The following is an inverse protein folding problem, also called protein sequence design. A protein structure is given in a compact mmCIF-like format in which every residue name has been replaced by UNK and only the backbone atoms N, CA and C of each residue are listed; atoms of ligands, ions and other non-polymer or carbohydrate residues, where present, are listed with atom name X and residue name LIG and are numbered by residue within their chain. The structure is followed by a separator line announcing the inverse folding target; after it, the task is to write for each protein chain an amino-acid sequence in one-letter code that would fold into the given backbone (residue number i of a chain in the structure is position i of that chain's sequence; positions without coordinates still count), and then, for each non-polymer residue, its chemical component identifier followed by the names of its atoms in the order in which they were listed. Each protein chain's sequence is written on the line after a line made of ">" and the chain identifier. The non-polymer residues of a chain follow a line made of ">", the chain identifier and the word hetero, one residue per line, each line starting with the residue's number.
data_IF_086423747947
#
_entry.id   IF_086423747947
#
_cell.length_a   1.000
_cell.length_b   1.000
_cell.length_c   1.000
_cell.angle_alpha   90.00
_cell.angle_beta   90.00
_cell.angle_gamma   90.00
#
_symmetry.space_group_name_H-M   'P 1'
#
loop_
_entity.id
_entity.type
_entity.pdbx_description
1 polymer ?
#
# COMPACT_ATOMS: atom_id res chain seq x y z
N UNK A 1 -22.07 -4.17 2.60
CA UNK A 1 -21.69 -4.62 1.77
C UNK A 1 -21.28 -3.25 1.21
N UNK A 2 -19.70 -3.49 0.82
CA UNK A 2 -18.67 -2.49 -0.28
C UNK A 2 -18.36 -2.82 -0.79
N UNK A 3 -18.19 -1.86 -2.03
CA UNK A 3 -18.16 -1.62 -3.48
C UNK A 3 -16.37 -2.10 -3.46
N UNK A 4 -16.15 -1.64 -2.90
CA UNK A 4 -14.36 -1.68 -2.86
C UNK A 4 -13.31 -2.17 -1.45
N UNK A 5 -12.56 -2.88 -2.05
CA UNK A 5 -11.95 -3.32 -0.60
C UNK A 5 -10.00 -2.84 -1.14
N UNK A 6 -9.87 -2.50 -0.44
CA UNK A 6 -8.30 -2.69 -0.59
C UNK A 6 -7.21 -3.35 1.36
N UNK A 7 -6.57 -4.32 0.70
CA UNK A 7 -5.81 -5.09 1.86
C UNK A 7 -4.38 -4.66 2.00
N UNK A 8 -3.80 -3.86 2.90
CA UNK A 8 -2.47 -3.54 2.92
C UNK A 8 -1.50 -4.76 3.42
N UNK A 9 -1.92 -5.69 4.41
CA UNK A 9 -1.26 -6.59 4.76
C UNK A 9 -2.25 -7.83 5.52
N UNK A 10 -1.71 -8.78 5.98
CA UNK A 10 -2.63 -10.25 6.22
C UNK A 10 -3.51 -10.54 5.23
N UNK A 11 -3.30 -10.13 3.98
CA UNK A 11 -4.32 -10.60 2.92
C UNK A 11 -4.92 -12.29 3.17
N UNK A 12 -3.82 -13.28 3.25
CA UNK A 12 -4.02 -14.54 3.30
C UNK A 12 -4.83 -14.79 4.51
N UNK A 13 -5.63 -14.43 5.28
CA UNK A 13 -5.74 -14.30 6.58
C UNK A 13 -6.90 -14.25 6.72
N UNK A 14 -7.11 -12.86 5.91
CA UNK A 14 -8.06 -12.07 6.24
C UNK A 14 -9.19 -12.24 4.62
N UNK A 15 -8.49 -13.07 4.20
CA UNK A 15 -9.37 -13.32 2.38
C UNK A 15 -10.74 -13.53 2.42
N UNK A 16 -11.16 -15.00 3.12
CA UNK A 16 -12.21 -15.21 2.83
C UNK A 16 -13.60 -14.00 3.60
N UNK A 17 -13.25 -13.03 4.47
CA UNK A 17 -13.97 -12.08 4.86
C UNK A 17 -14.03 -11.09 4.41
N UNK A 18 -13.10 -10.51 3.53
CA UNK A 18 -12.88 -9.83 2.00
C UNK A 18 -13.71 -9.70 1.60
N UNK A 19 -13.79 -11.00 0.70
CA UNK A 19 -14.99 -11.67 -0.15
C UNK A 19 -16.10 -11.90 0.18
N UNK A 20 -16.28 -12.04 1.78
CA UNK A 20 -17.73 -11.71 2.19
C UNK A 20 -18.02 -10.65 2.41
N UNK A 21 -17.41 -9.39 2.87
CA UNK A 21 -17.72 -8.29 3.02
C UNK A 21 -18.06 -7.20 1.53
N UNK A 22 -16.96 -7.88 0.28
CA UNK A 22 -17.50 -7.34 -0.89
C UNK A 22 -19.07 -7.48 -1.53
N UNK A 23 -19.61 -6.46 -2.18
CA UNK A 23 -20.49 -6.38 -3.08
C UNK A 23 -20.36 -6.99 -4.20
N UNK A 24 -21.24 -7.71 -4.84
CA UNK A 24 -21.26 -8.11 -6.21
C UNK A 24 -20.76 -7.61 -7.07
N UNK A 25 -19.78 -7.84 -7.73
CA UNK A 25 -19.32 -7.20 -9.03
C UNK A 25 -18.61 -5.75 -8.21
N UNK A 26 -18.25 -6.09 -7.20
CA UNK A 26 -17.15 -5.67 -6.53
C UNK A 26 -15.36 -5.48 -6.73
N UNK A 27 -14.72 -4.38 -6.41
CA UNK A 27 -13.54 -4.70 -6.55
C UNK A 27 -12.31 -4.86 -5.58
N UNK A 28 -11.46 -5.66 -5.65
CA UNK A 28 -10.42 -5.79 -4.44
C UNK A 28 -9.12 -5.66 -5.06
N UNK A 29 -8.49 -4.73 -4.64
CA UNK A 29 -7.18 -4.29 -4.47
C UNK A 29 -6.16 -4.96 -3.58
N UNK A 30 -4.62 -5.21 -3.39
CA UNK A 30 -3.98 -5.63 -2.78
C UNK A 30 -2.17 -5.32 -2.95
N UNK A 31 -1.82 -4.96 -1.37
CA UNK A 31 0.06 -4.71 -2.17
C UNK A 31 0.82 -5.47 -1.26
N UNK A 32 0.34 -6.18 -0.52
CA UNK A 32 1.23 -7.10 0.62
C UNK A 32 1.19 -8.32 -0.56
N UNK A 33 2.69 -9.34 -0.10
CA UNK A 33 2.85 -10.18 -0.57
C UNK A 33 2.36 -11.64 0.15
N UNK A 34 1.27 -12.28 -0.24
CA UNK A 34 0.67 -13.53 0.31
C UNK A 34 1.53 -14.53 -0.02
N UNK A 35 1.72 -15.35 1.71
CA UNK A 35 2.57 -16.55 1.64
C UNK A 35 1.95 -17.77 0.50
N UNK A 36 1.14 -17.87 0.69
CA UNK A 36 0.12 -18.86 -0.15
C UNK A 36 -0.74 -18.74 -1.26
N UNK A 37 -0.86 -19.27 -2.75
CA UNK A 37 -1.50 -18.36 -3.23
C UNK A 37 -3.03 -18.56 -3.24
N UNK A 38 -3.94 -17.07 -3.92
CA UNK A 38 -5.06 -16.71 -3.20
C UNK A 38 -5.89 -17.98 -4.12
N UNK A 39 -7.18 -18.62 -3.58
CA UNK A 39 -8.39 -18.99 -4.35
C UNK A 39 -8.93 -18.34 -5.08
N UNK A 40 -8.53 -17.74 -6.75
CA UNK A 40 -9.48 -17.06 -7.25
C UNK A 40 -11.14 -17.37 -7.42
N UNK A 41 -11.38 -19.07 -7.09
CA UNK A 41 -12.69 -19.37 -6.70
C UNK A 41 -13.43 -18.29 -6.12
N UNK A 42 -13.19 -18.60 -5.11
CA UNK A 42 -14.05 -17.68 -4.12
C UNK A 42 -14.67 -16.45 -4.49
N UNK A 43 -13.89 -15.79 -5.53
CA UNK A 43 -14.10 -14.36 -6.49
C UNK A 43 -15.42 -14.66 -7.34
N UNK A 44 -15.59 -15.83 -7.55
CA UNK A 44 -16.40 -15.96 -8.66
C UNK A 44 -18.21 -15.79 -8.73
N UNK A 45 -18.36 -16.09 -7.44
CA UNK A 45 -19.92 -16.18 -7.04
C UNK A 45 -20.12 -14.69 -6.72
N UNK A 46 -20.05 -14.02 -6.89
CA UNK A 46 -20.06 -12.44 -6.77
C UNK A 46 -19.13 -11.71 -7.95
N UNK A 47 -18.69 -12.52 -8.76
CA UNK A 47 -18.39 -11.67 -10.04
C UNK A 47 -17.32 -10.43 -9.57
N UNK A 48 -16.23 -10.94 -8.83
CA UNK A 48 -15.21 -9.69 -8.14
C UNK A 48 -13.95 -9.64 -8.95
N UNK A 49 -13.63 -8.36 -9.11
CA UNK A 49 -12.18 -8.25 -10.09
C UNK A 49 -10.99 -8.21 -8.80
N UNK A 50 -10.05 -8.95 -8.94
CA UNK A 50 -8.76 -8.51 -8.19
C UNK A 50 -7.60 -7.56 -8.74
N UNK A 51 -7.29 -6.65 -8.18
CA UNK A 51 -5.69 -5.64 -8.96
C UNK A 51 -4.98 -5.93 -8.47
N UNK A 52 -3.94 -6.22 -8.69
CA UNK A 52 -2.42 -6.22 -8.20
C UNK A 52 -2.31 -4.61 -7.98
N UNK A 53 -1.80 -4.28 -7.22
CA UNK A 53 -1.00 -3.16 -7.48
C UNK A 53 0.40 -3.13 -6.46
N UNK A 54 1.47 -2.09 -7.67
CA UNK A 54 2.45 -2.10 -7.50
C UNK A 54 3.12 -1.11 -8.01
N UNK A 55 3.56 0.07 -7.34
CA UNK A 55 3.84 1.35 -7.97
C UNK A 55 4.79 1.59 -8.63
N UNK A 56 6.06 0.47 -8.68
CA UNK A 56 6.95 0.62 -9.45
C UNK A 56 6.79 -0.08 -10.80
N UNK A 57 5.69 -0.44 -11.57
CA UNK A 57 5.66 -1.39 -12.62
C UNK A 57 5.36 0.02 -13.63
N UNK A 58 5.01 1.07 -13.41
CA UNK A 58 5.56 2.28 -14.58
C UNK A 58 6.70 1.86 -14.77
N UNK A 59 7.68 1.98 -13.50
CA UNK A 59 8.87 2.83 -13.37
C UNK A 59 9.57 1.64 -14.64
N UNK A 60 9.36 0.25 -13.88
CA UNK A 60 10.43 -0.37 -13.98
C UNK A 60 10.21 -0.82 -15.95
N UNK A 61 8.66 -0.54 -16.34
CA UNK A 61 8.41 -0.81 -17.75
C UNK A 61 8.60 0.05 -18.97
N UNK A 62 8.57 1.35 -18.06
CA UNK A 62 8.89 2.65 -18.76
C UNK A 62 7.36 2.79 -19.67
N UNK A 63 6.04 2.11 -18.86
CA UNK A 63 4.92 2.52 -20.01
C UNK A 63 4.62 4.09 -20.16
N UNK A 64 3.31 3.89 -21.14
CA UNK A 64 3.29 5.08 -21.71
C UNK A 64 2.79 6.14 -20.48
N UNK A 65 2.19 5.84 -19.39
CA UNK A 65 1.69 6.37 -18.92
C UNK A 65 2.34 6.55 -17.81
N UNK A 66 3.64 6.47 -17.75
CA UNK A 66 4.81 6.54 -16.16
C UNK A 66 4.80 7.94 -15.64
N UNK A 67 3.92 9.42 -16.59
CA UNK A 67 4.24 10.32 -16.03
C UNK A 67 3.01 10.58 -15.14
N UNK A 68 2.13 9.67 -14.92
CA UNK A 68 1.09 9.63 -13.86
C UNK A 68 1.58 10.05 -12.52
N UNK A 69 2.76 9.12 -12.41
CA UNK A 69 3.52 9.10 -10.57
C UNK A 69 3.79 10.65 -10.50
N UNK A 70 4.45 11.54 -11.48
CA UNK A 70 4.64 12.75 -11.16
C UNK A 70 3.31 13.78 -11.14
N UNK A 71 2.52 13.34 -11.72
CA UNK A 71 1.22 14.17 -11.52
C UNK A 71 0.63 13.68 -9.88
N UNK A 72 0.62 12.60 -9.81
CA UNK A 72 -0.28 12.00 -8.44
C UNK A 72 0.62 12.34 -7.39
N UNK A 73 2.07 12.82 -7.36
CA UNK A 73 2.86 13.45 -6.36
C UNK A 73 2.65 15.06 -6.46
N UNK A 74 2.77 15.39 -7.52
CA UNK A 74 2.72 17.12 -7.44
C UNK A 74 0.84 17.30 -7.16
N UNK A 75 -0.21 16.51 -7.75
CA UNK A 75 -1.65 16.53 -6.85
C UNK A 75 -1.46 16.76 -5.12
N UNK A 76 -0.89 15.44 -4.45
CA UNK A 76 -0.24 15.16 -2.75
C UNK A 76 0.03 16.44 -2.32
N UNK A 77 1.08 17.09 -3.03
CA UNK A 77 1.90 17.95 -2.21
C UNK A 77 0.77 19.16 -2.31
N UNK A 78 -0.07 19.45 -3.52
CA UNK A 78 -0.96 20.90 -3.59
C UNK A 78 -2.24 20.57 -2.50
N UNK A 79 -2.68 19.61 -2.39
CA UNK A 79 -3.18 19.05 -0.94
C UNK A 79 -2.78 19.25 0.71
N UNK A 80 -1.25 19.02 0.58
CA UNK A 80 -0.68 19.44 1.54
C UNK A 80 -0.62 20.64 1.99
N UNK A 81 -0.56 21.59 1.29
CA UNK A 81 -0.35 22.91 0.82
C UNK A 81 -1.76 23.42 1.46
N UNK A 82 -2.90 22.78 0.67
CA UNK A 82 -4.23 23.09 1.44
C UNK A 82 -4.74 22.53 2.70
N UNK A 83 -3.64 21.99 3.45
CA UNK A 83 -4.25 21.61 4.77
C UNK A 83 -5.21 20.11 4.72
N UNK A 84 -5.62 19.53 3.35
CA UNK A 84 -6.77 18.51 3.21
C UNK A 84 -5.95 16.89 3.43
N UNK A 85 -4.46 17.02 3.36
CA UNK A 85 -3.84 15.68 3.65
C UNK A 85 -2.50 16.54 4.78
N UNK A 86 -2.30 15.81 5.95
CA UNK A 86 -1.35 15.52 6.76
C UNK A 86 -0.09 14.38 6.72
N UNK A 87 0.54 14.77 7.18
CA UNK A 87 2.00 13.95 7.02
C UNK A 87 1.50 12.93 8.10
N UNK A 88 1.87 11.69 7.66
CA UNK A 88 2.21 10.19 8.15
C UNK A 88 3.11 10.21 9.27
N UNK A 89 4.55 11.08 9.39
CA UNK A 89 5.80 11.15 9.96
C UNK A 89 4.57 10.66 11.50
N UNK A 90 5.57 9.46 11.58
CA UNK A 90 5.50 9.04 12.91
C UNK A 90 6.88 9.30 13.94
N UNK A 91 7.94 8.58 13.74
CA UNK A 91 9.06 8.61 14.45
C UNK A 91 10.58 9.37 13.27
N UNK A 92 11.42 9.94 13.66
CA UNK A 92 12.23 10.78 13.09
C UNK A 92 13.84 9.55 14.10
N UNK A 93 14.59 8.75 13.01
CA UNK A 93 16.06 8.26 13.82
C UNK A 93 16.99 8.79 13.39
N UNK A 94 16.70 10.47 13.38
CA UNK A 94 17.89 11.31 13.15
C UNK A 94 18.68 10.88 11.46
N UNK A 95 20.30 11.43 11.88
CA UNK A 95 21.04 11.50 10.47
C UNK A 95 20.87 9.85 9.90
N UNK A 96 21.23 10.11 8.59
CA UNK A 96 21.51 8.89 7.81
C UNK A 96 22.65 8.62 7.71
N UNK A 97 22.93 7.19 8.39
CA UNK A 97 23.65 6.65 8.54
C UNK A 97 23.63 4.57 8.66
N UNK A 98 24.98 4.00 8.64
CA UNK A 98 24.24 2.39 9.00
C UNK A 98 23.55 2.25 10.05
N UNK A 99 23.89 2.61 11.26
CA UNK A 99 23.32 2.53 12.53
C UNK A 99 21.64 2.76 12.45
N UNK A 100 21.82 3.68 12.39
CA UNK A 100 20.30 3.91 12.04
C UNK A 100 19.26 3.77 11.45
N UNK A 101 19.84 3.09 9.75
CA UNK A 101 18.93 2.55 9.00
C UNK A 101 18.65 0.88 9.47
N UNK A 102 19.63 0.59 10.25
CA UNK A 102 19.62 -0.82 10.70
C UNK A 102 18.59 -0.84 12.29
N UNK A 103 18.39 0.16 12.74
CA UNK A 103 16.91 0.61 13.68
C UNK A 103 15.72 0.41 13.01
N UNK A 104 15.60 0.92 11.62
CA UNK A 104 14.33 1.23 10.91
C UNK A 104 14.23 0.12 10.69
N UNK A 105 14.69 -0.69 9.86
CA UNK A 105 14.63 -2.25 9.36
C UNK A 105 13.64 -2.71 10.36
N UNK A 106 14.43 -3.18 11.66
CA UNK A 106 14.44 -3.90 12.75
C UNK A 106 12.72 -3.54 13.06
N UNK A 107 12.78 -2.16 12.96
CA UNK A 107 11.35 -1.88 13.79
C UNK A 107 10.55 -1.93 12.91
N UNK A 108 10.40 -1.96 11.45
CA UNK A 108 9.46 -2.05 10.53
C UNK A 108 9.36 -3.65 10.63
N UNK A 109 10.05 -4.59 10.41
CA UNK A 109 10.14 -6.29 10.29
C UNK A 109 9.36 -6.75 11.56
N UNK A 110 8.71 -5.71 12.78
CA UNK A 110 8.42 -6.13 13.69
C UNK A 110 6.53 -6.19 13.38
N UNK A 111 6.37 -5.09 12.17
CA UNK A 111 4.85 -4.20 11.88
C UNK A 111 4.41 -4.14 12.69
N UNK A 112 5.32 -3.00 13.61
CA UNK A 112 4.54 -2.87 15.54
C UNK A 112 4.72 -0.81 15.20
N UNK A 113 5.07 -0.31 13.66
CA UNK A 113 5.26 0.71 13.45
C UNK A 113 3.85 1.36 12.76
N UNK A 114 3.36 2.49 13.66
CA UNK A 114 2.79 3.57 13.22
C UNK A 114 3.23 4.73 12.06
N UNK A 115 2.37 4.95 11.62
CA UNK A 115 2.53 6.13 10.63
C UNK A 115 4.50 5.51 9.82
N UNK A 116 4.99 6.48 9.50
CA UNK A 116 6.37 6.30 8.90
C UNK A 116 7.84 6.99 9.63
N UNK A 117 8.39 5.90 9.43
CA UNK A 117 9.64 6.29 10.07
C UNK A 117 11.08 6.61 9.04
N UNK A 118 11.27 8.46 9.53
CA UNK A 118 12.05 8.98 8.75
C UNK A 118 13.20 9.09 9.18
N UNK A 119 14.52 9.64 8.08
CA UNK A 119 15.99 9.36 8.82
C UNK A 119 16.23 10.92 7.67
N UNK A 120 17.18 11.84 7.92
CA UNK A 120 17.14 13.20 7.22
C UNK A 120 18.13 13.62 7.35
N UNK A 121 19.32 14.16 6.80
CA UNK A 121 20.68 14.46 6.59
C UNK A 121 21.18 13.42 6.73
N UNK A 122 23.19 13.75 6.64
CA UNK A 122 23.42 12.76 6.49
C UNK A 122 25.07 12.56 7.25
#
# INVERSE_FOLDING_TARGET
>A
HVTLVFSPTHTNQQYAQVVEAIAPQGKFALIDDPAEPLDIMKLKLKSLSLHWELMFTRSMFGTKDMQKQHELLSNVSAMIDKGLLKTTLGENYGVINAENLKKAHAHIETNQAVGKVVLEGF
#
